data_IF_984856771319
#
_entry.id   IF_984856771319
#
_cell.length_a   1.000
_cell.length_b   1.000
_cell.length_c   1.000
_cell.angle_alpha   90.00
_cell.angle_beta   90.00
_cell.angle_gamma   90.00
#
_symmetry.space_group_name_H-M   'P 1'
#
loop_
_entity.id
_entity.type
_entity.pdbx_description
1 polymer ?
#
# COMPACT_ATOMS: atom_id res chain seq x y z
N UNK A 1 11.10 -15.72 -47.35
CA UNK A 1 12.39 -16.55 -46.51
C UNK A 1 13.43 -16.17 -46.37
N UNK A 2 13.99 -14.65 -47.03
CA UNK A 2 14.65 -13.86 -46.73
C UNK A 2 14.85 -13.09 -45.44
N UNK A 3 13.43 -12.33 -45.67
CA UNK A 3 13.27 -11.93 -44.14
C UNK A 3 12.87 -12.85 -42.89
N UNK A 4 13.15 -13.86 -42.74
CA UNK A 4 13.37 -14.71 -41.09
C UNK A 4 14.44 -15.15 -41.17
N UNK A 5 15.29 -15.02 -42.15
CA UNK A 5 17.06 -15.75 -41.99
C UNK A 5 17.61 -14.43 -41.17
N UNK A 6 17.30 -13.00 -41.28
CA UNK A 6 17.43 -11.96 -40.79
C UNK A 6 17.14 -12.02 -39.54
N UNK A 7 16.26 -12.25 -39.13
CA UNK A 7 15.77 -12.08 -37.63
C UNK A 7 16.68 -13.07 -36.65
N UNK A 8 16.96 -14.60 -37.05
CA UNK A 8 18.09 -15.72 -36.73
C UNK A 8 19.39 -14.82 -36.72
N UNK A 9 19.83 -14.14 -37.22
CA UNK A 9 21.39 -13.51 -37.29
C UNK A 9 21.32 -12.17 -36.41
N UNK A 10 20.24 -11.36 -36.33
CA UNK A 10 20.19 -10.58 -35.53
C UNK A 10 19.65 -10.89 -33.79
N UNK A 11 19.13 -12.16 -33.48
CA UNK A 11 18.71 -12.79 -32.40
C UNK A 11 20.41 -13.44 -32.26
N UNK A 12 20.79 -13.69 -32.71
CA UNK A 12 22.47 -14.11 -32.57
C UNK A 12 23.48 -13.09 -31.97
N UNK A 13 23.85 -12.10 -32.50
CA UNK A 13 24.39 -10.37 -32.33
C UNK A 13 23.70 -10.22 -30.56
N UNK A 14 22.28 -10.09 -30.59
CA UNK A 14 21.56 -9.41 -29.10
C UNK A 14 21.96 -10.43 -27.86
N UNK A 15 22.09 -12.19 -28.42
CA UNK A 15 22.54 -13.11 -27.29
C UNK A 15 24.15 -13.22 -27.04
N UNK A 16 24.91 -12.95 -28.33
CA UNK A 16 26.36 -13.08 -28.13
C UNK A 16 26.69 -11.95 -27.35
N UNK A 17 26.30 -11.07 -27.34
CA UNK A 17 26.54 -9.39 -26.58
C UNK A 17 26.32 -9.84 -25.11
N UNK A 18 24.94 -10.38 -24.75
CA UNK A 18 24.62 -10.73 -23.34
C UNK A 18 25.29 -11.61 -22.92
N UNK A 19 25.57 -12.49 -23.50
CA UNK A 19 26.69 -13.96 -22.80
C UNK A 19 27.75 -13.63 -22.84
N UNK A 20 28.66 -12.53 -23.28
CA UNK A 20 30.41 -12.66 -23.07
C UNK A 20 30.78 -12.11 -22.34
N UNK A 21 29.95 -11.83 -20.67
CA UNK A 21 30.54 -12.14 -19.65
C UNK A 21 29.94 -13.26 -18.44
N UNK A 22 29.42 -14.32 -18.45
CA UNK A 22 28.90 -15.50 -18.01
C UNK A 22 29.32 -16.44 -18.85
N UNK A 23 30.71 -16.75 -18.49
CA UNK A 23 31.21 -18.27 -19.28
C UNK A 23 32.10 -19.20 -18.26
N UNK A 24 31.35 -19.71 -17.04
CA UNK A 24 32.38 -20.79 -16.54
C UNK A 24 30.99 -22.01 -16.31
N UNK A 25 30.26 -22.04 -16.85
CA UNK A 25 28.99 -23.00 -17.41
C UNK A 25 28.48 -23.35 -18.42
N UNK A 26 28.99 -22.83 -19.34
CA UNK A 26 28.22 -22.40 -20.86
C UNK A 26 28.21 -23.88 -21.50
N UNK A 27 28.59 -25.04 -21.02
CA UNK A 27 28.60 -26.03 -22.25
C UNK A 27 26.90 -27.13 -22.22
N UNK A 28 26.30 -27.12 -20.75
CA UNK A 28 25.39 -27.88 -20.74
C UNK A 28 24.18 -27.12 -21.40
N UNK A 29 23.76 -25.67 -20.95
CA UNK A 29 22.77 -25.03 -21.34
C UNK A 29 22.76 -24.92 -23.18
N UNK A 30 23.73 -24.56 -23.56
CA UNK A 30 23.83 -24.12 -25.38
C UNK A 30 23.37 -25.67 -25.70
N UNK A 31 24.05 -26.80 -25.12
CA UNK A 31 23.90 -28.32 -25.69
C UNK A 31 22.31 -28.44 -25.72
N UNK A 32 21.54 -28.20 -24.36
CA UNK A 32 20.48 -28.83 -23.99
C UNK A 32 19.34 -28.17 -24.89
N UNK A 33 19.44 -26.52 -25.50
CA UNK A 33 18.97 -26.01 -26.65
C UNK A 33 19.22 -26.70 -27.12
N UNK A 34 20.08 -26.73 -28.07
CA UNK A 34 20.54 -27.55 -29.20
C UNK A 34 19.97 -28.68 -29.41
N UNK A 35 20.04 -29.54 -28.46
CA UNK A 35 18.57 -30.55 -28.63
C UNK A 35 17.68 -30.68 -28.94
N UNK A 36 17.07 -29.83 -28.55
CA UNK A 36 15.50 -29.39 -28.43
C UNK A 36 15.18 -28.65 -30.00
N UNK A 37 16.32 -28.02 -29.96
CA UNK A 37 15.81 -27.52 -31.39
C UNK A 37 16.32 -28.16 -32.54
N UNK A 38 16.99 -29.55 -32.31
CA UNK A 38 16.78 -30.45 -33.32
C UNK A 38 15.75 -31.69 -33.52
N UNK A 39 15.29 -31.43 -32.24
CA UNK A 39 14.38 -32.71 -32.20
C UNK A 39 12.87 -31.99 -32.74
N UNK A 40 12.42 -30.15 -32.59
CA UNK A 40 11.41 -30.27 -32.95
C UNK A 40 11.00 -29.96 -34.04
N UNK A 41 11.93 -30.32 -35.40
CA UNK A 41 11.17 -30.50 -36.65
C UNK A 41 10.52 -32.17 -37.10
N UNK A 42 11.16 -32.76 -35.92
CA UNK A 42 10.66 -33.84 -36.44
C UNK A 42 9.20 -34.26 -35.24
N UNK A 43 9.36 -33.70 -34.35
CA UNK A 43 7.84 -33.06 -33.52
C UNK A 43 6.71 -32.70 -34.41
N UNK A 44 7.05 -31.64 -35.05
CA UNK A 44 6.19 -31.02 -36.28
C UNK A 44 6.19 -31.53 -37.48
N UNK A 45 6.41 -32.51 -38.01
CA UNK A 45 6.78 -33.48 -39.25
C UNK A 45 5.71 -34.52 -38.73
N UNK A 46 5.66 -35.04 -37.42
CA UNK A 46 5.21 -36.39 -37.00
C UNK A 46 3.29 -35.67 -36.56
N UNK A 47 3.07 -34.48 -36.40
CA UNK A 47 1.97 -33.61 -36.16
C UNK A 47 1.18 -33.50 -37.49
N UNK A 48 1.98 -33.01 -38.43
CA UNK A 48 1.76 -32.27 -39.62
C UNK A 48 0.75 -33.92 -40.80
N UNK A 49 2.16 -34.81 -40.62
CA UNK A 49 1.36 -36.19 -41.04
C UNK A 49 0.24 -36.56 -40.40
N UNK A 50 -0.10 -36.56 -39.14
CA UNK A 50 -1.44 -37.03 -38.70
C UNK A 50 -2.42 -36.55 -39.24
N UNK A 51 -2.37 -35.55 -39.15
CA UNK A 51 -3.30 -33.82 -39.40
C UNK A 51 -3.43 -34.37 -41.01
N UNK A 52 -2.60 -34.49 -41.62
CA UNK A 52 -3.05 -34.87 -43.18
C UNK A 52 -3.50 -36.37 -43.49
N UNK A 53 -3.38 -37.18 -42.64
CA UNK A 53 -4.23 -38.13 -43.06
C UNK A 53 -6.00 -37.96 -42.01
N UNK A 54 -6.29 -37.23 -41.84
CA UNK A 54 -7.55 -37.13 -41.27
C UNK A 54 -8.32 -36.04 -42.51
N UNK A 55 -7.28 -35.14 -43.01
CA UNK A 55 -7.91 -34.09 -43.78
C UNK A 55 -8.36 -34.71 -45.05
N UNK A 56 -7.81 -35.68 -45.75
CA UNK A 56 -7.75 -36.61 -46.92
C UNK A 56 -8.30 -37.47 -47.18
N UNK A 57 -9.20 -38.07 -46.46
CA UNK A 57 -9.79 -39.26 -45.99
C UNK A 57 -11.83 -38.89 -45.71
N UNK A 58 -12.32 -40.65 -46.51
CA UNK A 58 -13.98 -40.23 -46.68
C UNK A 58 -14.52 -39.92 -44.74
N UNK A 59 -15.51 -39.40 -45.17
CA UNK A 59 -16.17 -38.53 -43.74
C UNK A 59 -16.76 -39.48 -43.08
N UNK A 60 -17.21 -41.02 -43.48
CA UNK A 60 -17.92 -41.36 -42.91
C UNK A 60 -16.92 -42.47 -42.11
N UNK A 61 -15.62 -42.11 -42.28
CA UNK A 61 -14.46 -43.31 -41.49
C UNK A 61 -14.06 -42.64 -40.29
N UNK A 62 -14.28 -41.50 -40.40
CA UNK A 62 -13.49 -40.22 -39.49
C UNK A 62 -13.90 -40.42 -38.23
N UNK A 63 -14.95 -41.49 -37.30
CA UNK A 63 -14.16 -41.78 -35.68
C UNK A 63 -13.79 -42.83 -35.69
N UNK A 64 -13.33 -44.10 -36.73
CA UNK A 64 -12.69 -44.90 -36.50
C UNK A 64 -11.38 -44.70 -36.49
N UNK A 65 -11.31 -43.94 -37.43
CA UNK A 65 -9.60 -42.90 -37.64
C UNK A 65 -9.31 -41.94 -36.36
N UNK A 66 -10.00 -40.92 -36.05
CA UNK A 66 -9.75 -40.31 -34.71
C UNK A 66 -10.07 -41.52 -33.36
N UNK A 67 -10.56 -42.73 -33.88
CA UNK A 67 -9.74 -43.54 -32.31
C UNK A 67 -8.62 -44.11 -32.69
N UNK A 68 -8.42 -43.79 -34.05
CA UNK A 68 -7.12 -44.81 -33.74
C UNK A 68 -5.74 -43.78 -33.68
N UNK A 69 -5.69 -42.77 -34.18
CA UNK A 69 -4.93 -41.28 -33.95
C UNK A 69 -5.39 -40.63 -32.40
N UNK A 70 -6.69 -40.95 -31.24
CA UNK A 70 -6.11 -40.85 -30.21
C UNK A 70 -5.68 -41.84 -29.18
N UNK A 71 -5.79 -43.07 -29.89
CA UNK A 71 -5.01 -44.21 -29.34
C UNK A 71 -3.69 -44.73 -29.67
N UNK A 72 -3.04 -42.88 -29.47
CA UNK A 72 -1.47 -43.53 -28.65
C UNK A 72 -1.68 -44.22 -27.55
N UNK A 73 -0.78 -44.75 -27.62
CA UNK A 73 -1.36 -45.72 -25.89
C UNK A 73 -0.76 -44.63 -24.67
N UNK A 74 -1.51 -44.14 -24.41
CA UNK A 74 -0.70 -42.96 -23.11
C UNK A 74 0.43 -43.23 -22.85
N UNK A 75 1.25 -45.04 -22.64
CA UNK A 75 2.35 -44.80 -22.19
C UNK A 75 3.46 -44.91 -23.52
N UNK A 76 3.23 -44.27 -24.53
CA UNK A 76 3.59 -44.41 -25.53
C UNK A 76 3.59 -42.75 -25.70
N UNK A 77 2.82 -41.75 -25.79
CA UNK A 77 3.10 -40.31 -25.03
C UNK A 77 3.56 -39.90 -24.20
N UNK A 78 3.76 -40.71 -23.12
CA UNK A 78 4.60 -39.98 -21.95
C UNK A 78 6.20 -39.76 -22.89
N UNK A 79 6.62 -38.27 -22.53
CA UNK A 79 7.97 -38.01 -22.06
C UNK A 79 8.40 -38.82 -21.11
N UNK A 80 9.51 -39.40 -21.52
CA UNK A 80 10.31 -40.06 -19.93
C UNK A 80 10.63 -39.03 -19.23
N UNK A 81 10.80 -39.32 -17.81
CA UNK A 81 11.21 -38.98 -16.61
C UNK A 81 12.28 -37.91 -17.22
N UNK A 82 13.41 -38.44 -17.99
CA UNK A 82 14.42 -37.60 -18.35
C UNK A 82 14.23 -36.34 -19.30
N UNK A 83 13.26 -36.65 -20.25
CA UNK A 83 12.69 -35.55 -21.25
C UNK A 83 12.06 -34.90 -20.19
N UNK A 84 10.70 -35.23 -19.54
CA UNK A 84 10.16 -33.97 -18.57
C UNK A 84 11.03 -33.61 -17.60
N UNK A 85 12.37 -33.77 -17.00
CA UNK A 85 13.19 -33.25 -16.30
C UNK A 85 13.72 -32.53 -17.18
N UNK A 86 14.46 -32.66 -18.61
CA UNK A 86 14.99 -31.84 -19.31
C UNK A 86 14.55 -30.68 -19.60
N UNK A 87 13.04 -30.84 -20.09
CA UNK A 87 11.62 -29.73 -20.40
C UNK A 87 11.67 -28.52 -19.39
N UNK A 88 11.62 -29.47 -18.06
CA UNK A 88 11.41 -28.37 -16.85
C UNK A 88 13.02 -27.82 -16.62
N UNK A 89 14.18 -28.41 -16.76
CA UNK A 89 14.99 -27.60 -16.17
C UNK A 89 15.75 -26.21 -17.66
N UNK A 90 15.01 -26.85 -18.48
CA UNK A 90 14.96 -25.55 -19.93
C UNK A 90 14.22 -24.48 -19.90
N UNK A 91 12.85 -25.16 -19.23
CA UNK A 91 11.90 -23.71 -18.83
C UNK A 91 12.77 -22.94 -17.58
N UNK A 92 13.17 -23.79 -16.83
CA UNK A 92 13.68 -23.16 -15.43
C UNK A 92 14.83 -22.07 -16.00
N UNK A 93 15.70 -22.41 -16.50
CA UNK A 93 16.82 -21.60 -17.33
C UNK A 93 16.64 -20.66 -17.91
N UNK A 94 15.66 -20.30 -18.96
CA UNK A 94 14.72 -19.44 -19.50
C UNK A 94 14.22 -18.22 -18.63
N UNK A 95 13.55 -18.76 -17.89
CA UNK A 95 13.26 -17.95 -17.02
C UNK A 95 14.05 -17.07 -15.59
N UNK A 96 14.96 -17.84 -15.53
CA UNK A 96 15.87 -17.42 -14.79
C UNK A 96 16.49 -16.55 -15.81
N UNK A 97 17.08 -16.79 -17.26
CA UNK A 97 17.70 -16.04 -17.67
C UNK A 97 16.97 -14.34 -18.31
N UNK A 98 15.63 -14.76 -18.16
CA UNK A 98 14.68 -13.29 -18.33
C UNK A 98 14.48 -12.78 -17.05
N UNK A 99 14.29 -13.20 -16.15
CA UNK A 99 14.50 -12.21 -14.64
C UNK A 99 16.01 -11.44 -14.26
N UNK A 100 17.05 -12.73 -14.81
CA UNK A 100 18.35 -11.99 -14.87
C UNK A 100 18.58 -10.93 -15.72
N UNK A 101 17.75 -10.64 -17.05
CA UNK A 101 17.82 -9.30 -18.03
C UNK A 101 17.15 -8.31 -17.31
N UNK A 102 15.58 -8.88 -16.51
CA UNK A 102 14.84 -7.93 -16.62
C UNK A 102 15.64 -7.33 -14.89
N UNK A 103 16.00 -7.77 -14.02
CA UNK A 103 16.85 -6.94 -12.84
C UNK A 103 18.20 -6.26 -13.30
N UNK A 104 19.14 -6.43 -14.60
CA UNK A 104 19.89 -5.69 -15.21
C UNK A 104 19.49 -5.07 -15.74
N UNK A 105 18.56 -4.53 -16.34
CA UNK A 105 17.35 -3.60 -17.44
C UNK A 105 17.05 -2.59 -16.00
N UNK A 106 16.99 -2.97 -15.28
CA UNK A 106 16.26 -2.34 -13.75
C UNK A 106 16.97 -2.00 -12.84
N UNK A 107 18.50 -2.50 -12.93
CA UNK A 107 19.48 -2.35 -11.58
C UNK A 107 19.15 -0.99 -11.05
N UNK A 108 19.24 0.08 -11.21
CA UNK A 108 19.04 1.17 -10.60
C UNK A 108 18.04 1.21 -9.56
N UNK A 109 16.55 0.55 -9.93
CA UNK A 109 15.45 0.64 -8.97
C UNK A 109 15.29 -0.79 -8.15
N UNK A 110 16.01 -1.77 -8.66
CA UNK A 110 16.54 -2.61 -7.87
C UNK A 110 17.49 -2.58 -6.86
N UNK A 111 18.43 -1.64 -7.24
CA UNK A 111 19.39 -1.36 -5.97
C UNK A 111 18.82 0.05 -4.99
N UNK A 112 17.91 0.80 -5.48
CA UNK A 112 16.96 1.99 -4.72
C UNK A 112 16.03 0.64 -3.68
N UNK A 113 15.11 -0.04 -3.93
CA UNK A 113 14.39 -1.11 -3.23
C UNK A 113 15.31 -1.38 -2.07
N UNK A 114 16.19 -2.66 -3.02
CA UNK A 114 17.69 -3.05 -2.04
C UNK A 114 17.95 -1.98 -0.52
N UNK A 115 17.65 -0.49 -0.89
CA UNK A 115 18.49 0.39 0.05
C UNK A 115 16.56 0.34 0.90
N UNK A 116 15.93 0.36 0.59
CA UNK A 116 14.52 0.53 1.30
C UNK A 116 14.59 -0.48 1.94
N UNK A 117 14.54 -1.72 2.04
CA UNK A 117 14.34 -2.54 2.51
C UNK A 117 15.25 -3.10 3.57
N UNK A 118 16.56 -2.50 3.33
CA UNK A 118 17.16 -3.00 4.13
C UNK A 118 17.05 -1.89 5.51
N UNK A 119 16.62 -0.53 5.14
CA UNK A 119 16.62 0.32 5.92
C UNK A 119 15.18 0.07 6.83
N UNK A 120 13.69 -0.49 5.95
CA UNK A 120 12.91 -1.45 6.88
C UNK A 120 13.01 -2.09 7.93
N UNK A 121 14.41 -3.14 7.50
CA UNK A 121 14.76 -4.38 8.11
C UNK A 121 15.57 -3.38 9.55
N UNK A 122 16.38 -2.20 9.66
CA UNK A 122 17.01 -1.63 10.23
C UNK A 122 15.83 -1.08 11.35
N UNK A 123 14.79 -0.35 10.46
CA UNK A 123 14.04 -0.18 11.65
C UNK A 123 12.97 -0.76 12.21
N UNK A 124 13.00 -2.46 11.72
CA UNK A 124 12.13 -3.66 12.04
C UNK A 124 12.65 -4.05 13.55
N UNK A 125 14.24 -4.53 13.07
CA UNK A 125 14.90 -4.97 14.23
C UNK A 125 15.67 -3.79 15.49
N UNK A 126 15.66 -2.39 14.92
CA UNK A 126 16.55 -2.23 15.75
C UNK A 126 15.44 -0.40 16.55
N UNK A 127 14.25 -0.32 16.08
CA UNK A 127 13.47 0.80 16.16
C UNK A 127 13.01 1.13 17.43
N UNK A 128 13.36 2.25 17.90
CA UNK A 128 12.71 2.72 19.11
C UNK A 128 11.59 3.28 19.35
N UNK A 129 10.63 3.13 18.62
CA UNK A 129 9.27 4.11 18.04
C UNK A 129 8.08 3.43 19.02
N UNK A 130 8.78 2.51 19.93
CA UNK A 130 7.33 2.59 21.13
C UNK A 130 8.00 2.87 22.77
N UNK A 131 8.80 3.35 22.42
CA UNK A 131 9.46 3.21 23.53
C UNK A 131 9.56 5.09 24.49
N UNK A 132 8.94 5.59 25.37
CA UNK A 132 9.18 6.82 25.88
C UNK A 132 8.32 6.76 27.20
N UNK A 133 8.66 7.62 27.78
CA UNK A 133 7.83 8.16 29.29
C UNK A 133 6.98 8.76 28.87
N UNK A 134 5.56 8.37 29.76
CA UNK A 134 4.17 9.08 29.47
C UNK A 134 4.64 10.43 29.31
N UNK A 135 3.46 11.16 28.66
CA UNK A 135 3.57 12.67 28.59
C UNK A 135 2.57 12.86 29.88
N UNK A 136 2.97 13.67 30.84
CA UNK A 136 2.67 14.34 32.08
C UNK A 136 1.42 15.49 31.30
N UNK A 137 0.30 14.68 30.70
CA UNK A 137 -0.99 15.76 30.19
C UNK A 137 -1.51 16.49 31.89
N UNK A 138 -1.29 17.52 31.78
CA UNK A 138 -1.79 18.08 32.91
C UNK A 138 -3.62 17.93 32.80
N UNK A 139 -4.32 18.26 33.79
CA UNK A 139 -6.18 17.93 33.85
C UNK A 139 -6.40 19.60 32.66
N UNK A 140 -7.40 19.31 32.19
CA UNK A 140 -8.07 20.72 31.64
C UNK A 140 -8.61 21.63 32.39
N UNK A 141 -8.40 22.85 32.54
CA UNK A 141 -8.72 23.94 33.39
C UNK A 141 -10.35 24.25 33.37
N UNK A 142 -11.03 23.96 34.47
CA UNK A 142 -13.10 24.18 34.17
C UNK A 142 -13.21 25.40 33.83
N UNK A 143 -12.30 26.70 33.56
CA UNK A 143 -12.44 27.52 32.98
C UNK A 143 -11.53 27.96 31.84
N UNK A 144 -12.04 28.95 30.95
CA UNK A 144 -11.35 29.40 29.48
C UNK A 144 -10.13 29.62 29.83
N UNK A 145 -10.15 30.78 30.16
CA UNK A 145 -9.03 31.52 31.13
C UNK A 145 -7.67 30.43 30.91
N UNK A 146 -7.55 29.56 31.26
CA UNK A 146 -6.68 28.84 31.34
C UNK A 146 -5.90 28.21 29.79
N UNK A 147 -6.60 28.36 28.86
CA UNK A 147 -6.33 27.53 27.59
C UNK A 147 -6.55 28.68 26.19
N UNK A 148 -5.37 29.25 25.50
CA UNK A 148 -6.09 30.29 24.55
C UNK A 148 -4.27 30.02 23.35
N UNK A 149 -4.36 29.69 22.07
CA UNK A 149 -5.60 29.16 21.41
C UNK A 149 -5.79 27.40 21.94
N UNK A 150 -7.07 27.21 21.03
CA UNK A 150 -7.45 25.75 21.16
C UNK A 150 -7.73 25.27 19.38
N UNK A 151 -7.42 24.16 18.90
CA UNK A 151 -7.72 23.96 17.56
C UNK A 151 -8.75 22.61 17.57
N UNK A 152 -9.61 22.65 16.28
CA UNK A 152 -10.63 21.34 16.09
C UNK A 152 -10.50 20.62 15.32
N UNK A 153 -9.80 19.64 15.69
CA UNK A 153 -9.54 18.29 14.85
C UNK A 153 -10.53 17.74 14.14
N UNK A 154 -10.36 17.18 13.16
CA UNK A 154 -11.23 16.00 12.12
C UNK A 154 -9.87 14.69 11.81
N UNK A 155 -9.56 13.76 12.67
CA UNK A 155 -8.98 12.76 12.41
C UNK A 155 -9.73 11.66 11.23
N UNK A 156 -8.91 11.57 10.34
CA UNK A 156 -9.61 10.58 9.54
C UNK A 156 -8.21 9.49 9.11
N UNK A 157 -8.88 8.12 9.91
CA UNK A 157 -7.99 6.53 9.53
C UNK A 157 -8.20 6.46 8.23
N UNK A 158 -6.79 5.95 7.76
CA UNK A 158 -6.17 5.24 6.07
C UNK A 158 -7.59 3.87 6.43
N UNK A 159 -7.74 3.90 4.55
CA UNK A 159 -8.55 2.04 4.69
C UNK A 159 -7.57 1.27 4.32
N UNK A 160 -8.04 -0.13 4.49
CA UNK A 160 -7.40 -1.17 4.96
C UNK A 160 -5.88 -1.49 3.79
N UNK A 161 -4.81 -1.36 3.94
CA UNK A 161 -3.64 -1.51 3.00
C UNK A 161 -3.44 -2.85 2.53
N UNK A 162 -2.98 -2.93 1.53
CA UNK A 162 -2.36 -4.44 1.14
C UNK A 162 -1.68 -5.28 2.26
N UNK A 163 -0.91 -4.62 2.78
CA UNK A 163 0.03 -5.02 4.55
C UNK A 163 -1.11 -5.63 5.29
N UNK A 164 -2.33 -4.95 5.56
CA UNK A 164 -3.32 -5.46 5.83
C UNK A 164 -4.27 -6.56 5.54
N UNK A 165 -4.51 -6.26 4.23
CA UNK A 165 -4.93 -7.96 3.94
C UNK A 165 -4.00 -8.96 3.53
N UNK A 166 -2.92 -8.57 4.18
CA UNK A 166 -2.14 -10.03 3.79
C UNK A 166 -2.24 -10.44 5.31
N UNK A 167 -1.95 -9.72 6.15
CA UNK A 167 -1.19 -9.98 7.67
C UNK A 167 -2.42 -9.90 8.82
N UNK A 168 -3.44 -8.89 8.67
CA UNK A 168 -4.44 -9.00 9.55
C UNK A 168 -5.93 -8.81 9.46
N UNK A 169 -6.29 -9.14 8.14
CA UNK A 169 -7.54 -9.69 7.89
C UNK A 169 -7.83 -10.53 8.32
N UNK A 170 -7.53 -12.05 7.93
CA UNK A 170 -7.37 -13.32 8.97
C UNK A 170 -6.09 -14.03 9.26
N UNK A 171 -6.50 -14.60 10.40
CA UNK A 171 -5.19 -15.32 11.10
C UNK A 171 -5.30 -17.08 10.38
N UNK A 172 -6.30 -17.34 10.20
CA UNK A 172 -6.92 -18.87 9.79
C UNK A 172 -5.59 -19.31 8.49
N UNK A 173 -5.31 -20.29 8.66
CA UNK A 173 -3.95 -20.57 7.65
C UNK A 173 -4.55 -20.35 6.51
N UNK A 174 -5.57 -21.03 6.13
CA UNK A 174 -6.46 -21.66 4.46
C UNK A 174 -6.52 -20.09 4.08
N UNK A 175 -6.57 -19.26 4.51
CA UNK A 175 -6.84 -17.55 4.09
C UNK A 175 -5.42 -17.12 4.04
N UNK A 176 -4.95 -16.89 4.81
CA UNK A 176 -3.76 -16.80 5.16
C UNK A 176 -2.76 -17.03 4.16
N UNK A 177 -1.80 -18.06 3.69
CA UNK A 177 -1.08 -18.65 2.95
C UNK A 177 -1.29 -17.91 1.58
N UNK A 178 -2.44 -18.48 0.91
CA UNK A 178 -2.55 -17.90 -0.48
C UNK A 178 -2.74 -16.49 -0.70
N UNK A 179 -2.79 -15.46 0.79
CA UNK A 179 -2.64 -13.99 0.64
C UNK A 179 -1.44 -13.56 0.52
N UNK A 180 -0.34 -14.69 1.65
CA UNK A 180 0.90 -14.82 1.56
C UNK A 180 1.78 -14.90 0.10
N UNK A 181 1.52 -15.85 -0.23
CA UNK A 181 1.73 -16.12 -2.06
C UNK A 181 1.70 -14.79 -2.81
N UNK A 182 0.23 -14.92 -2.72
CA UNK A 182 -0.29 -13.50 -3.63
C UNK A 182 0.86 -12.62 -3.24
N UNK A 183 0.46 -11.69 -2.41
CA UNK A 183 1.84 -10.88 -1.83
C UNK A 183 2.63 -11.12 -2.32
N UNK A 184 3.92 -11.96 -1.96
CA UNK A 184 5.41 -12.40 -2.60
C UNK A 184 5.08 -12.18 -4.21
N UNK A 185 3.74 -13.01 -4.69
CA UNK A 185 4.23 -13.33 -6.01
C UNK A 185 4.21 -11.40 -6.76
N UNK A 186 3.78 -10.61 -6.61
CA UNK A 186 3.35 -9.21 -6.73
C UNK A 186 4.31 -8.58 -6.07
N UNK A 187 5.24 -8.52 -5.38
CA UNK A 187 6.57 -8.15 -4.52
C UNK A 187 7.57 -8.16 -5.93
N UNK A 188 7.46 -9.89 -6.40
CA UNK A 188 8.51 -10.20 -7.15
C UNK A 188 8.24 -9.44 -8.49
N UNK A 189 7.50 -9.30 -8.99
CA UNK A 189 6.82 -8.53 -10.13
C UNK A 189 7.30 -7.31 -9.88
N UNK A 190 7.10 -6.54 -9.05
CA UNK A 190 6.89 -5.56 -9.20
C UNK A 190 8.45 -4.91 -9.21
N UNK A 191 9.52 -5.72 -8.09
CA UNK A 191 10.95 -5.74 -8.42
C UNK A 191 11.45 -5.79 -9.65
N UNK A 192 11.17 -7.19 -10.38
CA UNK A 192 11.66 -7.51 -11.97
C UNK A 192 11.11 -6.20 -12.84
N UNK A 193 9.48 -5.85 -12.77
CA UNK A 193 9.58 -4.89 -13.55
C UNK A 193 10.08 -3.35 -13.31
N UNK A 194 10.97 -3.15 -12.40
CA UNK A 194 11.57 -2.05 -12.10
C UNK A 194 10.45 -0.96 -11.55
N UNK A 195 9.42 -0.92 -11.26
CA UNK A 195 8.63 -0.30 -10.78
C UNK A 195 8.43 0.24 -9.93
N UNK A 196 8.88 1.82 -9.44
CA UNK A 196 9.48 1.65 -7.67
C UNK A 196 8.01 2.35 -6.86
N UNK A 197 7.59 1.10 -6.40
CA UNK A 197 5.78 0.80 -5.70
C UNK A 197 6.48 -0.64 -5.17
N UNK A 198 5.36 -0.92 -4.17
CA UNK A 198 5.99 -2.03 -3.04
C UNK A 198 4.50 -2.62 -2.98
N UNK A 199 3.81 -3.94 -2.38
CA UNK A 199 3.04 -4.43 -1.27
C UNK A 199 3.53 -4.59 0.08
N UNK A 200 4.81 -4.40 0.40
CA UNK A 200 4.74 -4.67 1.33
C UNK A 200 5.15 -3.07 2.44
N UNK A 201 6.33 -2.86 1.54
CA UNK A 201 7.48 -1.30 2.05
C UNK A 201 6.27 0.17 1.66
N UNK A 202 5.96 0.77 2.96
CA UNK A 202 4.75 1.91 2.14
C UNK A 202 3.70 1.49 1.64
N UNK A 203 2.87 0.14 1.96
CA UNK A 203 1.76 -0.48 1.40
C UNK A 203 0.73 0.19 0.98
N UNK A 204 0.60 0.42 0.13
CA UNK A 204 -0.86 1.48 -0.39
C UNK A 204 -2.48 0.95 -0.53
N UNK A 205 -3.18 1.76 -0.34
CA UNK A 205 -5.13 0.85 0.13
C UNK A 205 -4.65 -0.46 -1.00
N UNK A 206 -5.88 -1.44 0.08
CA UNK A 206 -6.13 -2.41 -0.96
C UNK A 206 -7.65 -2.10 -1.80
N UNK A 207 -7.70 -3.16 -2.87
CA UNK A 207 -9.41 -2.80 -3.37
C UNK A 207 -9.99 -2.14 -2.06
N UNK A 208 -10.21 -3.34 -1.40
CA UNK A 208 -11.38 -3.15 0.02
C UNK A 208 -10.84 -1.98 0.95
N UNK A 209 -10.07 -1.17 1.02
CA UNK A 209 -9.45 -0.29 1.65
C UNK A 209 -9.69 1.15 1.18
N UNK A 210 -9.92 0.87 -0.02
CA UNK A 210 -10.31 2.12 -1.59
C UNK A 210 -12.20 2.28 -1.30
N UNK A 211 -12.35 1.13 -1.39
CA UNK A 211 -13.90 0.76 -1.33
C UNK A 211 -14.47 1.18 0.23
N UNK A 212 -13.44 1.43 1.28
CA UNK A 212 -13.95 2.28 2.56
C UNK A 212 -13.87 3.12 2.71
N UNK A 213 -12.35 4.12 1.64
CA UNK A 213 -12.49 5.39 1.37
C UNK A 213 -13.89 5.87 0.66
N UNK A 214 -14.49 5.10 -0.52
CA UNK A 214 -15.50 5.55 -0.91
C UNK A 214 -16.78 5.76 -0.20
N UNK A 215 -16.82 4.41 0.64
CA UNK A 215 -17.76 4.74 1.57
C UNK A 215 -17.97 5.87 2.70
N UNK A 216 -16.78 6.47 3.14
CA UNK A 216 -16.72 7.79 3.75
C UNK A 216 -17.36 8.39 2.78
N UNK A 217 -16.56 8.95 1.53
CA UNK A 217 -17.01 9.85 0.27
C UNK A 217 -18.56 9.74 0.31
N UNK A 218 -18.96 8.36 0.06
CA UNK A 218 -20.53 8.47 0.18
C UNK A 218 -21.33 8.85 1.31
N UNK A 219 -20.63 8.61 2.47
CA UNK A 219 -21.20 9.39 3.90
C UNK A 219 -21.52 10.84 3.73
N UNK A 220 -20.58 11.25 2.99
CA UNK A 220 -19.92 12.96 2.97
C UNK A 220 -20.91 13.18 2.46
N UNK A 221 -21.16 13.07 0.84
CA UNK A 221 -22.05 13.18 0.13
C UNK A 221 -23.80 13.26 0.29
N UNK A 222 -24.04 12.13 1.17
CA UNK A 222 -25.34 11.77 1.73
C UNK A 222 -26.31 13.10 1.95
N UNK A 223 -27.60 13.37 1.77
CA UNK A 223 -28.24 14.21 1.62
C UNK A 223 -28.86 14.67 3.28
N UNK A 224 -28.13 13.54 4.47
CA UNK A 224 -28.62 13.45 5.83
C UNK A 224 -28.45 15.09 5.75
N UNK A 225 -30.02 15.90 6.42
CA UNK A 225 -30.13 17.06 6.85
C UNK A 225 -28.93 16.98 8.40
N UNK A 226 -28.45 18.27 7.91
CA UNK A 226 -27.81 18.66 9.31
C UNK A 226 -28.21 18.48 10.80
N UNK A 227 -29.70 18.74 10.84
CA UNK A 227 -30.60 18.77 11.71
C UNK A 227 -30.50 17.03 12.53
N UNK A 228 -30.34 16.30 11.32
CA UNK A 228 -30.26 14.50 11.96
C UNK A 228 -29.16 14.41 13.04
N UNK A 229 -27.92 15.03 12.67
CA UNK A 229 -26.91 14.72 13.61
C UNK A 229 -26.84 15.48 14.80
N UNK A 230 -26.39 15.54 15.96
CA UNK A 230 -25.87 15.96 17.24
C UNK A 230 -25.15 17.61 16.29
N UNK A 231 -25.24 18.32 17.30
CA UNK A 231 -24.72 19.77 17.55
C UNK A 231 -23.15 19.12 17.17
N UNK A 232 -22.45 18.56 17.87
CA UNK A 232 -20.82 18.14 17.77
C UNK A 232 -20.55 17.50 16.50
N UNK A 233 -21.78 16.46 15.52
CA UNK A 233 -21.09 15.81 14.75
C UNK A 233 -21.67 16.62 13.64
N UNK A 234 -22.35 17.81 13.58
CA UNK A 234 -22.87 18.56 12.17
C UNK A 234 -21.82 19.86 12.07
N UNK A 235 -21.34 19.92 13.33
CA UNK A 235 -19.91 20.75 12.78
C UNK A 235 -18.93 20.32 12.40
N UNK A 236 -18.01 18.86 12.74
CA UNK A 236 -17.20 17.89 12.05
C UNK A 236 -18.13 17.98 10.74
N UNK A 237 -18.91 17.33 10.27
CA UNK A 237 -19.24 16.81 9.33
C UNK A 237 -19.16 18.00 8.29
N UNK A 238 -19.56 18.95 9.04
CA UNK A 238 -19.52 20.55 7.92
C UNK A 238 -18.45 20.97 7.55
N UNK A 239 -17.36 20.15 8.58
CA UNK A 239 -15.74 20.97 8.47
C UNK A 239 -15.31 20.04 7.33
N UNK A 240 -15.85 18.67 7.31
CA UNK A 240 -15.14 17.34 6.05
C UNK A 240 -15.94 17.69 4.54
N UNK A 241 -17.22 18.15 4.71
CA UNK A 241 -17.63 18.67 3.62
C UNK A 241 -17.20 20.43 2.74
N UNK A 242 -16.70 20.76 3.65
CA UNK A 242 -15.91 22.09 3.25
C UNK A 242 -16.67 23.18 3.01
N UNK A 243 -18.49 22.86 2.87
CA UNK A 243 -19.05 24.15 2.48
C UNK A 243 -19.23 25.46 3.39
N UNK A 244 -17.81 26.44 3.02
CA UNK A 244 -17.59 27.73 3.57
C UNK A 244 -17.16 27.04 5.34
N UNK A 245 -16.46 26.49 5.98
CA UNK A 245 -15.67 26.05 6.57
C UNK A 245 -14.05 26.03 5.88
N UNK A 246 -13.02 26.96 6.27
CA UNK A 246 -11.57 26.53 6.51
C UNK A 246 -11.35 25.81 7.13
N UNK A 247 -10.14 25.09 6.36
CA UNK A 247 -9.43 24.01 7.48
C UNK A 247 -7.93 24.08 6.79
N UNK A 248 -6.89 23.93 7.47
CA UNK A 248 -5.95 23.24 7.11
C UNK A 248 -6.08 21.76 7.07
N UNK A 249 -5.53 21.15 5.84
CA UNK A 249 -5.62 19.74 6.11
C UNK A 249 -3.96 19.06 5.85
N UNK A 250 -3.76 18.33 6.88
CA UNK A 250 -2.79 17.86 7.23
C UNK A 250 -2.79 16.06 7.05
N UNK A 251 -2.03 15.29 6.09
CA UNK A 251 -1.64 13.94 5.95
C UNK A 251 -0.31 12.97 6.18
N UNK A 252 -0.45 11.99 6.83
CA UNK A 252 0.89 10.92 6.77
C UNK A 252 1.48 11.08 5.49
N UNK A 253 2.65 11.06 5.50
CA UNK A 253 3.81 10.85 4.29
C UNK A 253 3.33 9.36 3.93
N UNK A 254 2.63 8.70 4.19
CA UNK A 254 2.55 7.05 3.78
C UNK A 254 1.10 7.18 3.14
N UNK A 255 1.22 6.73 1.73
CA UNK A 255 0.41 6.37 0.73
C UNK A 255 -0.76 6.50 1.00
N UNK A 256 -0.71 5.54 1.70
CA UNK A 256 -2.52 4.92 1.85
C UNK A 256 -3.20 5.76 2.68
N UNK A 257 -2.35 6.90 3.47
CA UNK A 257 -3.54 7.76 4.12
C UNK A 257 -3.76 9.26 3.13
N UNK A 258 -2.69 9.08 2.25
CA UNK A 258 -3.28 10.49 1.50
C UNK A 258 -4.24 9.85 -0.04
N UNK A 259 -3.97 8.14 -0.01
CA UNK A 259 -5.16 8.03 -1.13
C UNK A 259 -6.82 8.23 -0.34
N UNK A 260 -6.37 7.43 1.05
CA UNK A 260 -8.07 7.39 1.67
C UNK A 260 -8.29 9.18 1.83
N UNK A 261 -7.36 9.86 2.06
CA UNK A 261 -8.12 11.27 1.75
C UNK A 261 -8.29 11.82 0.96
N UNK A 262 -7.68 11.59 -0.18
CA UNK A 262 -8.20 12.20 -1.30
C UNK A 262 -9.44 11.69 -2.11
N UNK A 263 -9.53 10.20 -1.73
CA UNK A 263 -10.90 9.91 -2.06
C UNK A 263 -12.07 9.83 -1.11
N UNK A 264 -12.14 9.76 0.15
CA UNK A 264 -13.06 10.14 1.16
C UNK A 264 -13.54 11.70 1.34
N UNK A 265 -12.23 12.42 0.69
CA UNK A 265 -12.79 13.77 0.33
C UNK A 265 -12.07 14.61 -0.62
N UNK A 266 -12.58 14.04 -1.61
CA UNK A 266 -12.63 14.83 -2.95
C UNK A 266 -13.56 15.52 -2.92
N UNK A 267 -14.83 15.63 -2.65
CA UNK A 267 -15.73 16.96 -2.99
C UNK A 267 -15.07 18.22 -2.28
N UNK A 268 -14.60 17.93 -0.66
CA UNK A 268 -13.89 19.21 -0.48
C UNK A 268 -12.69 19.82 -1.09
N UNK A 269 -12.46 18.94 -1.89
CA UNK A 269 -10.58 18.80 -2.19
C UNK A 269 -10.78 19.74 -3.05
N UNK A 270 -12.00 19.52 -3.86
CA UNK A 270 -12.27 19.86 -5.64
C UNK A 270 -13.01 21.36 -5.12
N UNK A 271 -14.49 21.47 -4.31
CA UNK A 271 -14.69 22.63 -3.59
C UNK A 271 -13.77 24.00 -2.94
N UNK A 272 -12.92 23.89 -2.09
CA UNK A 272 -11.85 24.36 -1.62
C UNK A 272 -10.54 24.60 -2.32
N UNK A 273 -10.23 23.83 -3.27
CA UNK A 273 -8.59 23.69 -3.45
C UNK A 273 -7.67 23.67 -2.92
N UNK A 274 -7.96 23.38 -1.75
CA UNK A 274 -7.10 23.09 -0.45
C UNK A 274 -6.21 22.28 -0.52
N UNK A 275 -4.86 22.32 -0.28
CA UNK A 275 -4.12 21.19 -0.70
C UNK A 275 -3.91 20.58 0.92
N UNK A 276 -3.23 19.38 0.78
CA UNK A 276 -2.90 18.48 1.78
C UNK A 276 -1.64 18.33 1.68
N UNK A 277 -1.18 18.87 3.53
CA UNK A 277 0.08 18.97 3.44
C UNK A 277 0.25 17.77 4.27
N UNK A 278 1.42 17.03 3.48
CA UNK A 278 2.44 16.26 3.91
C UNK A 278 3.16 16.64 5.49
N UNK A 279 2.66 15.66 6.20
CA UNK A 279 3.51 16.06 7.87
C UNK A 279 3.89 14.78 8.11
N UNK A 280 5.21 14.04 8.62
CA UNK A 280 5.92 13.10 8.24
C UNK A 280 5.84 12.98 9.95
N UNK A 281 5.24 14.35 11.12
CA UNK A 281 5.28 13.86 12.15
C UNK A 281 3.18 13.17 12.81
N UNK A 282 2.78 12.87 11.25
CA UNK A 282 1.54 11.85 11.47
C UNK A 282 1.89 10.28 10.97
N UNK A 283 3.41 10.31 10.85
CA UNK A 283 3.48 9.10 10.08
C UNK A 283 3.69 7.79 11.26
N UNK A 284 2.81 6.71 10.95
CA UNK A 284 2.55 5.45 11.89
C UNK A 284 3.44 5.27 12.77
N UNK A 285 3.25 5.15 14.21
CA UNK A 285 4.12 4.73 15.26
C UNK A 285 4.15 2.69 15.09
N UNK A 286 5.13 2.66 14.34
CA UNK A 286 5.43 1.38 14.30
C UNK A 286 6.70 0.89 13.86
N UNK A 287 7.54 -0.21 14.11
CA UNK A 287 8.58 -0.49 13.44
C UNK A 287 8.59 -1.93 12.53
N UNK A 288 7.00 -1.63 12.24
CA UNK A 288 6.83 -3.13 10.56
C UNK A 288 7.11 -2.01 9.43
N UNK A 289 8.05 -2.31 8.30
CA UNK A 289 8.75 -1.71 7.37
C UNK A 289 7.21 -1.15 6.17
N UNK A 290 6.01 -1.44 6.68
CA UNK A 290 5.20 -1.06 5.90
C UNK A 290 4.55 0.40 6.37
N UNK A 291 5.60 1.14 7.40
CA UNK A 291 5.90 2.57 8.24
C UNK A 291 6.70 3.21 7.54
N UNK A 292 7.40 2.83 6.65
CA UNK A 292 7.77 4.01 6.19
C UNK A 292 7.20 4.26 4.82
N UNK A 293 7.48 5.47 4.76
CA UNK A 293 7.20 6.21 2.86
C UNK A 293 8.73 5.69 1.80
N UNK A 294 7.89 5.64 0.78
CA UNK A 294 8.51 4.88 -0.32
C UNK A 294 9.14 6.80 -1.35
N UNK A 295 8.39 7.64 -0.54
CA UNK A 295 8.61 9.11 -1.19
C UNK A 295 9.74 9.28 -0.60
N UNK A 296 10.57 10.49 -1.75
CA UNK A 296 12.27 11.02 -1.26
C UNK A 296 11.62 12.14 0.13
N UNK A 297 12.71 12.74 0.55
CA UNK A 297 12.28 14.11 1.21
C UNK A 297 11.83 15.00 0.52
N UNK A 298 11.16 15.94 0.25
CA UNK A 298 10.73 17.24 -0.30
C UNK A 298 10.25 16.97 -1.65
N UNK A 299 9.75 15.98 -2.30
CA UNK A 299 8.87 15.39 -3.12
C UNK A 299 7.14 14.78 -2.65
N UNK A 300 6.82 14.71 -4.09
CA UNK A 300 5.07 14.49 -3.40
C UNK A 300 5.52 13.36 -3.92
N UNK A 301 4.58 12.35 -3.77
CA UNK A 301 3.68 10.88 -3.47
C UNK A 301 3.65 10.32 -5.19
N UNK A 302 4.21 9.10 -5.85
CA UNK A 302 3.77 8.58 -7.10
C UNK A 302 2.77 7.83 -6.59
N UNK A 303 1.46 7.89 -7.40
CA UNK A 303 0.26 7.19 -6.97
C UNK A 303 0.60 5.76 -7.10
N UNK A 304 0.26 4.31 -6.00
CA UNK A 304 0.69 3.11 -6.88
C UNK A 304 -0.42 2.50 -7.70
N UNK A 305 -0.22 1.67 -7.83
CA UNK A 305 -0.93 0.53 -8.95
C UNK A 305 -2.36 0.58 -8.60
N UNK A 306 -2.65 0.32 -7.34
CA UNK A 306 -4.16 0.68 -6.98
C UNK A 306 -4.92 1.72 -6.96
N UNK A 307 -4.17 3.27 -7.06
CA UNK A 307 -4.08 4.34 -7.63
C UNK A 307 -4.88 4.77 -8.75
N UNK A 308 -3.54 4.41 -9.26
CA UNK A 308 -3.83 4.31 -10.82
C UNK A 308 -5.43 3.87 -11.04
N UNK A 309 -5.96 2.58 -10.83
CA UNK A 309 -7.17 1.88 -11.10
C UNK A 309 -8.41 2.27 -10.81
N UNK A 310 -7.77 3.74 -10.19
CA UNK A 310 -9.24 4.07 -9.46
C UNK A 310 -10.33 4.02 -10.48
N UNK A 311 -11.51 3.69 -10.50
CA UNK A 311 -12.88 4.12 -11.81
C UNK A 311 -13.08 5.52 -11.98
N UNK A 312 -13.35 6.19 -10.78
CA UNK A 312 -13.95 7.70 -11.55
C UNK A 312 -12.84 8.83 -10.82
N UNK A 313 -11.55 8.62 -10.13
CA UNK A 313 -10.77 9.66 -9.76
C UNK A 313 -9.70 9.32 -10.13
N UNK A 314 -8.97 10.78 -10.84
CA UNK A 314 -7.58 10.51 -11.36
C UNK A 314 -6.94 10.98 -9.63
N UNK A 315 -6.26 10.04 -9.17
CA UNK A 315 -5.41 10.29 -8.18
C UNK A 315 -4.07 10.77 -8.33
N UNK A 316 -3.25 10.44 -9.57
CA UNK A 316 -2.53 11.21 -10.46
C UNK A 316 -2.59 12.48 -9.76
N UNK A 317 -3.55 13.37 -11.05
CA UNK A 317 -3.78 15.01 -10.46
C UNK A 317 -3.98 15.23 -9.52
N UNK A 318 -4.16 14.55 -8.36
CA UNK A 318 -4.71 15.21 -7.49
C UNK A 318 -3.14 14.70 -6.14
N UNK A 319 -2.88 13.65 -7.15
CA UNK A 319 -1.16 13.72 -6.18
C UNK A 319 -0.37 14.89 -6.82
N UNK A 320 -0.51 15.00 -7.74
CA UNK A 320 0.44 16.63 -8.87
C UNK A 320 -0.12 17.55 -7.85
N UNK A 321 -1.34 17.51 -7.96
CA UNK A 321 -1.95 19.23 -8.04
C UNK A 321 -1.80 19.78 -6.16
N UNK A 322 -2.65 18.43 -5.68
CA UNK A 322 -3.35 18.68 -4.24
C UNK A 322 -2.08 18.23 -3.14
N UNK A 323 -1.18 18.00 -3.44
CA UNK A 323 -0.21 17.60 -2.29
C UNK A 323 0.71 18.38 -2.15
N UNK A 324 0.78 18.99 -0.93
CA UNK A 324 2.05 19.93 -0.57
C UNK A 324 3.36 19.16 0.44
N UNK A 325 4.06 19.34 -0.20
CA UNK A 325 5.33 18.44 0.34
C UNK A 325 6.72 19.26 0.84
N UNK A 326 6.11 20.44 1.14
CA UNK A 326 7.38 21.22 1.77
C UNK A 326 7.61 21.32 3.05
N UNK A 327 7.34 20.64 3.68
CA UNK A 327 7.18 19.94 4.69
C UNK A 327 8.00 18.66 4.81
N UNK A 328 7.68 18.02 3.74
CA UNK A 328 8.04 16.22 3.97
C UNK A 328 9.41 16.38 3.83
N UNK A 329 10.13 16.11 5.40
CA UNK A 329 11.53 16.09 5.43
C UNK A 329 12.05 14.39 5.45
N UNK A 330 10.94 13.50 4.78
CA UNK A 330 11.49 11.84 4.65
C UNK A 330 11.06 10.48 5.90
N UNK A 331 11.26 10.17 5.98
CA UNK A 331 10.90 8.63 7.11
C UNK A 331 11.34 9.13 8.65
N UNK A 332 10.67 8.84 9.10
CA UNK A 332 11.11 9.03 11.06
C UNK A 332 12.63 7.87 10.54
N UNK A 333 13.79 8.37 11.80
CA UNK A 333 14.67 7.86 11.93
C UNK A 333 14.98 6.31 12.69
N UNK A 334 15.61 5.51 12.82
CA UNK A 334 15.62 4.53 13.45
C UNK A 334 15.47 4.86 15.30
N UNK A 335 15.95 5.45 15.87
CA UNK A 335 16.44 6.03 16.71
C UNK A 335 15.30 6.84 17.25
N UNK A 336 14.38 7.35 16.21
CA UNK A 336 13.15 8.03 16.81
C UNK A 336 12.55 7.67 17.71
N UNK A 337 11.97 8.83 18.80
CA UNK A 337 10.70 8.36 19.43
C UNK A 337 9.24 8.74 18.86
N UNK A 338 8.15 8.09 19.37
CA UNK A 338 6.78 7.97 18.68
C UNK A 338 6.39 9.50 19.24
N UNK A 339 6.76 10.33 20.93
CA UNK A 339 6.53 11.18 21.01
C UNK A 339 6.16 12.31 20.66
N UNK A 340 7.68 12.65 20.14
CA UNK A 340 7.95 13.56 19.53
C UNK A 340 7.47 13.82 18.16
N UNK A 341 6.80 12.99 17.44
CA UNK A 341 6.16 13.11 16.69
C UNK A 341 4.77 13.76 16.74
N UNK A 342 4.43 12.82 17.82
CA UNK A 342 3.13 13.56 18.61
C UNK A 342 3.06 14.82 18.93
N UNK A 343 3.86 15.12 19.94
CA UNK A 343 4.16 16.64 20.12
C UNK A 343 4.47 17.48 19.22
N UNK A 344 5.17 17.52 18.36
CA UNK A 344 5.54 18.17 16.70
C UNK A 344 4.80 18.45 16.18
N UNK A 345 3.38 17.41 16.25
CA UNK A 345 2.27 17.43 15.39
C UNK A 345 1.54 18.59 16.14
N UNK A 346 1.03 18.66 17.61
CA UNK A 346 0.57 19.55 18.39
C UNK A 346 1.43 21.38 18.32
N UNK A 347 2.52 21.06 18.08
CA UNK A 347 2.98 22.39 17.71
C UNK A 347 3.01 23.25 16.40
N UNK A 348 3.27 21.81 15.80
CA UNK A 348 2.47 22.33 14.18
C UNK A 348 1.26 22.66 13.78
N UNK A 349 0.38 22.12 14.78
CA UNK A 349 -1.41 22.43 14.35
C UNK A 349 -1.89 24.14 15.39
N UNK A 350 -0.59 24.22 16.58
CA UNK A 350 -1.04 25.75 17.22
C UNK A 350 -0.15 26.65 16.54
N UNK A 351 0.72 26.44 15.15
CA UNK A 351 1.25 27.02 14.43
C UNK A 351 0.49 27.24 13.80
N UNK A 352 -0.75 26.89 13.00
CA UNK A 352 -1.52 27.54 12.42
C UNK A 352 -1.93 28.52 12.21
N UNK A 353 -2.97 29.42 11.06
CA UNK A 353 -3.64 30.35 11.37
C UNK A 353 -5.19 30.11 11.01
N UNK A 354 -5.91 28.66 10.86
CA UNK A 354 -6.64 28.45 11.32
C UNK A 354 -7.20 27.43 12.30
N UNK A 355 -8.17 27.69 12.89
CA UNK A 355 -8.28 26.72 14.20
C UNK A 355 -8.78 25.24 13.85
N UNK A 356 -9.57 25.13 12.21
CA UNK A 356 -9.97 23.77 12.02
C UNK A 356 -9.21 22.97 11.50
N UNK A 357 -8.37 22.22 11.42
CA UNK A 357 -7.53 21.22 11.32
C UNK A 357 -8.34 19.56 10.67
N UNK A 358 -7.99 19.21 9.38
CA UNK A 358 -8.38 17.98 9.03
C UNK A 358 -6.99 17.24 8.97
N UNK A 359 -6.67 15.98 9.38
CA UNK A 359 -5.74 14.81 9.86
C UNK A 359 -6.44 13.42 9.09
N UNK A 360 -5.07 13.50 8.54
CA UNK A 360 -4.82 11.37 7.71
C UNK A 360 -3.96 11.10 8.02
N UNK A 361 -4.20 9.98 9.00
CA UNK A 361 -3.36 9.29 9.80
C UNK A 361 -3.60 7.85 9.99
N UNK A 362 -3.07 7.21 10.92
CA UNK A 362 -3.01 5.61 11.25
C UNK A 362 -3.16 5.44 12.73
N UNK A 363 -3.81 4.38 13.18
CA UNK A 363 -4.71 4.22 14.09
C UNK A 363 -3.76 3.52 15.83
N UNK A 364 -2.33 3.90 14.89
CA UNK A 364 -1.51 3.23 16.48
C UNK A 364 -1.31 4.87 16.91
N UNK A 365 -0.65 5.70 15.99
CA UNK A 365 -0.40 6.84 15.89
C UNK A 365 -1.82 7.70 16.78
N UNK A 366 -3.16 7.41 16.61
CA UNK A 366 -4.09 7.93 17.08
C UNK A 366 -4.12 7.26 18.19
N UNK A 367 -4.16 6.29 18.42
CA UNK A 367 -4.28 5.01 19.45
C UNK A 367 -3.10 6.00 20.53
N UNK A 368 -2.14 6.36 19.97
CA UNK A 368 -0.75 6.66 21.28
C UNK A 368 -0.85 8.37 21.81
N UNK A 369 -1.75 9.05 20.66
CA UNK A 369 -2.26 10.29 20.56
C UNK A 369 -3.37 10.49 22.04
N UNK A 370 -4.38 9.92 21.91
CA UNK A 370 -5.08 9.64 22.99
C UNK A 370 -4.72 9.45 23.99
N UNK A 371 -3.84 8.10 24.43
CA UNK A 371 -3.02 7.81 25.75
C UNK A 371 -2.04 9.33 25.78
N UNK A 372 -1.47 9.85 25.73
CA UNK A 372 -0.74 11.18 25.88
C UNK A 372 -1.00 11.94 26.53
N UNK A 373 -2.68 12.44 25.83
CA UNK A 373 -3.09 13.62 25.85
C UNK A 373 -4.44 13.41 26.11
N UNK A 374 -4.81 12.41 26.73
CA UNK A 374 -6.44 12.39 27.48
C UNK A 374 -5.44 12.47 29.07
N UNK A 375 -6.50 12.50 29.84
CA UNK A 375 -6.16 12.61 31.06
C UNK A 375 -5.54 10.93 31.75
N UNK A 376 -5.26 10.56 32.19
CA UNK A 376 -4.66 9.10 32.70
C UNK A 376 -6.13 8.51 33.29
N UNK A 377 -6.93 9.01 34.14
CA UNK A 377 -8.12 8.23 34.32
C UNK A 377 -8.92 8.32 33.05
N UNK A 378 -8.96 9.25 31.73
CA UNK A 378 -10.23 8.76 31.20
C UNK A 378 -10.29 7.30 30.72
N UNK A 379 -11.62 7.01 30.56
CA UNK A 379 -11.74 5.88 30.00
C UNK A 379 -12.11 5.33 28.81
N UNK A 380 -12.00 6.40 27.94
CA UNK A 380 -12.25 6.89 26.59
C UNK A 380 -11.76 5.65 25.51
N UNK A 381 -12.62 5.00 24.95
CA UNK A 381 -12.86 3.93 24.26
C UNK A 381 -11.18 3.87 23.27
N UNK A 382 -11.38 5.11 22.69
CA UNK A 382 -10.20 5.17 21.47
C UNK A 382 -8.57 5.39 22.40
N UNK A 383 -8.32 5.14 23.55
CA UNK A 383 -7.29 4.75 24.54
C UNK A 383 -6.38 3.56 24.14
N UNK A 384 -7.32 2.23 23.88
CA UNK A 384 -7.49 1.26 23.64
C UNK A 384 -8.17 0.43 22.34
N UNK A 385 -9.18 0.82 21.79
CA UNK A 385 -9.32 0.46 20.49
C UNK A 385 -9.26 0.91 19.10
N UNK A 386 -9.39 0.03 18.18
CA UNK A 386 -8.63 0.72 16.54
C UNK A 386 -9.82 1.45 16.58
N UNK A 387 -9.74 2.65 16.10
CA UNK A 387 -10.75 3.16 15.32
C UNK A 387 -11.02 2.65 13.87
N UNK A 388 -12.24 2.02 13.36
CA UNK A 388 -12.31 1.31 12.07
C UNK A 388 -11.44 2.01 11.28
N UNK A 389 -11.24 1.56 9.95
CA UNK A 389 -10.80 1.63 8.57
C UNK A 389 -11.56 2.80 7.98
N UNK A 390 -11.31 4.08 7.16
CA UNK A 390 -11.85 5.22 7.00
C UNK A 390 -12.50 5.39 7.85
N UNK A 391 -12.67 5.44 9.17
CA UNK A 391 -13.25 6.03 10.33
C UNK A 391 -12.79 7.43 10.76
N UNK A 392 -13.57 8.25 10.74
CA UNK A 392 -13.58 9.68 11.30
C UNK A 392 -14.02 10.02 12.32
N UNK A 393 -12.98 10.91 13.42
CA UNK A 393 -13.46 11.43 14.99
C UNK A 393 -12.72 12.79 15.19
N UNK A 394 -14.07 13.64 15.36
CA UNK A 394 -13.44 15.03 15.70
C UNK A 394 -13.15 14.94 17.19
N UNK A 395 -12.73 15.83 17.62
CA UNK A 395 -12.61 16.49 19.10
C UNK A 395 -11.43 17.93 19.08
N UNK A 396 -11.83 18.54 19.65
CA UNK A 396 -10.84 19.82 20.26
C UNK A 396 -9.76 19.30 20.99
N UNK A 397 -8.45 19.84 20.57
CA UNK A 397 -7.25 20.26 20.96
C UNK A 397 -6.75 21.14 21.89
N UNK A 398 -6.16 21.70 23.08
CA UNK A 398 -5.76 22.74 23.68
C UNK A 398 -4.24 23.03 24.61
N UNK A 399 -4.21 23.83 23.47
CA UNK A 399 -2.52 24.41 24.58
C UNK A 399 -2.67 24.54 25.81
N UNK A 400 -1.96 24.49 26.99
CA UNK A 400 -2.36 24.72 28.24
C UNK A 400 -0.78 25.82 28.61
N UNK A 401 -1.08 26.83 29.37
CA UNK A 401 0.44 27.26 30.05
C UNK A 401 0.50 26.59 31.13
N UNK A 402 1.92 26.07 31.51
CA UNK A 402 2.11 25.43 32.46
C UNK A 402 2.59 26.99 33.39
N UNK A 403 2.95 26.52 34.75
CA UNK A 403 3.48 27.71 36.31
C UNK A 403 4.71 27.79 35.25
N UNK A 404 5.40 27.16 34.77
CA UNK A 404 7.33 27.87 34.44
C UNK A 404 6.78 28.40 32.90
N UNK A 405 5.73 28.91 32.72
CA UNK A 405 5.38 29.25 30.85
C UNK A 405 5.67 28.70 29.96
N UNK A 406 5.84 27.27 30.23
CA UNK A 406 6.12 26.12 29.46
C UNK A 406 4.35 26.22 28.76
N UNK A 407 4.44 25.55 27.46
CA UNK A 407 3.09 24.88 26.67
C UNK A 407 3.14 23.44 27.60
N UNK A 408 1.64 22.94 27.72
CA UNK A 408 1.31 21.34 27.70
C UNK A 408 0.29 21.81 26.33
N UNK A 409 0.12 20.15 26.06
CA UNK A 409 -1.12 19.59 25.49
C UNK A 409 -2.14 19.04 25.99
N UNK A 410 -3.70 18.66 25.96
CA UNK A 410 -4.53 18.10 26.06
C UNK A 410 -5.54 18.59 25.07
N UNK A 411 -6.40 17.02 24.95
CA UNK A 411 -7.37 17.39 24.80
C UNK A 411 -8.68 17.29 25.26
N UNK A 412 -9.26 17.76 24.78
CA UNK A 412 -11.21 18.25 25.86
C UNK A 412 -12.09 17.06 25.52
N UNK A 413 -11.41 15.85 26.48
CA UNK A 413 -12.74 14.77 26.05
C UNK A 413 -13.86 14.75 26.04
N UNK A 414 -14.64 15.85 26.29
CA UNK A 414 -16.17 16.03 26.37
C UNK A 414 -16.36 16.48 24.95
N UNK A 415 -15.44 16.86 23.88
CA UNK A 415 -15.09 17.71 22.61
C UNK A 415 -15.26 16.14 21.79
N UNK A 416 -15.26 14.73 22.67
CA UNK A 416 -14.29 13.75 21.09
C UNK A 416 -16.05 13.87 20.48
N UNK A 417 -16.36 13.04 19.27
CA UNK A 417 -17.32 12.94 18.37
C UNK A 417 -17.00 12.32 17.52
N UNK A 418 -17.72 10.83 17.78
CA UNK A 418 -17.39 9.61 16.46
C UNK A 418 -18.01 10.15 15.29
N UNK A 419 -17.59 10.30 14.03
CA UNK A 419 -18.23 10.52 12.72
C UNK A 419 -18.84 9.63 11.62
N UNK A 420 -17.67 8.57 11.84
CA UNK A 420 -18.08 8.01 10.79
C UNK A 420 -16.96 6.55 10.91
N UNK A 421 -17.63 5.30 11.12
CA UNK A 421 -17.11 4.29 11.37
C UNK A 421 -16.63 3.80 13.13
N UNK A 422 -16.06 4.65 13.90
CA UNK A 422 -16.48 4.48 15.33
C UNK A 422 -15.00 3.49 15.47
N UNK A 423 -15.46 2.98 16.93
CA UNK A 423 -14.12 1.69 17.57
C UNK A 423 -14.35 0.60 17.58
N UNK A 424 -13.35 -0.12 16.97
CA UNK A 424 -13.47 -1.67 17.21
C UNK A 424 -13.82 -2.14 18.53
N UNK A 425 -14.79 -1.59 19.47
CA UNK A 425 -14.53 -2.49 21.06
C UNK A 425 -15.25 -3.63 21.30
N UNK A 426 -14.39 -4.85 21.57
CA UNK A 426 -14.66 -6.21 21.41
C UNK A 426 -15.52 -5.61 22.52
N UNK A 427 -16.79 -6.46 21.91
CA UNK A 427 -17.92 -6.83 22.99
C UNK A 427 -17.41 -7.89 23.83
N UNK A 428 -17.92 -7.65 25.36
CA UNK A 428 -17.98 -8.78 26.02
C UNK A 428 -18.59 -9.84 26.02
N UNK A 429 -18.06 -11.24 25.33
CA UNK A 429 -19.10 -12.53 25.60
C UNK A 429 -19.62 -11.97 26.99
N UNK A 430 -21.44 -11.99 26.72
CA UNK A 430 -22.11 -11.95 27.62
C UNK A 430 -21.73 -13.53 28.13
N UNK A 431 -21.43 -13.76 29.71
CA UNK A 431 -21.56 -15.19 29.92
C UNK A 431 -23.03 -15.67 30.34
#
# INVERSE_FOLDING_TARGET
MQTVNNWAEQGKAVLGVACGGVLATGETVAGTLAELWEALPAAKSRLANGMAQVVNGDVDQLPGKLANVLDVPWEDARLDTDSLLSLALGYAVIIAAALLICLIIHFPSVLYKMRLYAQGMMHLLFSTDKKWKPYATPAVPPAEAGYVPFRDIVFVRHGESTWNDTFNRSKNPIYFIPRLIKAWAYESWLFVSGRCDSWFYDSPLSAHGTGQAEELAAFLASAIPLQDYTAKQSKFVTMLKGGGTPAVHAVSNLRRAISTNAIALQERLRVTGEKMVMLPALQEISRNIDTLSLTPPGTTPVPSWVDASHPSLDLGAVFADQIDASLHNGNKPVRSCGLDRLVGFCDWAFDQRKTNIIVGGHSLWFRAFFNEFLPASSTFAGKSAKLRNAGAVGFTLLRLRRSDDSFAYAIDESSITEIHGGFDVKKSKSK
#
